data_IF_007054057500
#
_entry.id   IF_007054057500
#
_cell.length_a   1.000
_cell.length_b   1.000
_cell.length_c   1.000
_cell.angle_alpha   90.00
_cell.angle_beta   90.00
_cell.angle_gamma   90.00
#
_symmetry.space_group_name_H-M   'P 1'
#
loop_
_entity.id
_entity.type
_entity.pdbx_description
1 polymer ?
#
# COMPACT_ATOMS: atom_id res chain seq x y z
N UNK A 1 -25.52 22.39 0.45
CA UNK A 1 -24.67 21.99 0.00
C UNK A 1 -24.37 20.81 -0.98
N UNK A 2 -24.58 21.12 -2.49
CA UNK A 2 -24.94 19.92 -3.24
C UNK A 2 -23.48 19.80 -3.84
N UNK A 3 -23.06 19.07 -3.82
CA UNK A 3 -21.86 17.96 -4.60
C UNK A 3 -22.73 17.42 -5.78
N UNK A 4 -22.89 17.96 -6.66
CA UNK A 4 -23.35 17.76 -8.14
C UNK A 4 -22.39 17.07 -8.93
N UNK A 5 -22.31 15.76 -9.00
CA UNK A 5 -21.43 14.92 -9.72
C UNK A 5 -22.28 14.76 -10.69
N UNK A 6 -20.98 15.15 -12.06
CA UNK A 6 -21.59 14.73 -13.28
C UNK A 6 -20.69 13.87 -14.15
N UNK A 7 -21.17 12.82 -14.69
CA UNK A 7 -20.10 11.80 -15.79
C UNK A 7 -19.93 11.63 -16.85
N UNK A 8 -19.04 11.28 -17.41
CA UNK A 8 -18.45 10.59 -18.49
C UNK A 8 -17.32 10.06 -18.40
N UNK A 9 -17.50 8.56 -18.70
CA UNK A 9 -16.81 7.48 -19.13
C UNK A 9 -15.92 6.69 -18.42
N UNK A 10 -16.47 4.84 -18.10
CA UNK A 10 -15.24 4.22 -18.08
C UNK A 10 -14.84 3.41 -17.08
N UNK A 11 -15.32 3.11 -16.50
CA UNK A 11 -15.30 1.95 -15.33
C UNK A 11 -14.65 0.83 -16.12
N UNK A 12 -13.48 -0.34 -15.76
CA UNK A 12 -12.63 -1.08 -16.11
C UNK A 12 -12.57 -2.00 -15.27
N UNK A 13 -13.42 -3.43 -14.79
CA UNK A 13 -13.66 -4.14 -14.24
C UNK A 13 -12.39 -5.35 -14.21
N UNK A 14 -11.21 -5.80 -13.66
CA UNK A 14 -10.74 -6.98 -13.07
C UNK A 14 -10.41 -7.93 -12.63
N UNK A 15 -11.33 -9.36 -13.26
CA UNK A 15 -11.59 -10.18 -12.38
C UNK A 15 -10.37 -11.20 -12.21
N UNK A 16 -10.09 -12.11 -10.78
CA UNK A 16 -9.26 -12.74 -10.87
C UNK A 16 -9.86 -14.40 -9.63
N UNK A 17 -10.19 -15.15 -9.93
CA UNK A 17 -10.81 -16.54 -9.42
C UNK A 17 -9.98 -17.36 -9.20
N UNK A 18 -9.52 -17.58 -7.85
CA UNK A 18 -8.56 -18.50 -7.57
C UNK A 18 -9.25 -19.81 -7.31
N UNK A 19 -9.12 -20.99 -7.73
CA UNK A 19 -9.70 -22.52 -7.95
C UNK A 19 -9.04 -23.42 -7.00
N UNK A 20 -9.22 -23.92 -5.79
CA UNK A 20 -8.50 -24.70 -5.19
C UNK A 20 -8.61 -26.61 -5.45
N UNK A 21 -7.38 -27.28 -5.65
CA UNK A 21 -7.30 -28.35 -5.53
C UNK A 21 -6.57 -29.01 -4.51
N UNK A 22 -7.12 -29.96 -3.79
CA UNK A 22 -6.25 -30.52 -2.31
C UNK A 22 -5.80 -31.79 -3.32
N UNK A 23 -4.73 -32.32 -2.91
CA UNK A 23 -4.06 -33.49 -2.95
C UNK A 23 -3.13 -34.24 -1.89
N UNK A 24 -3.49 -35.52 -1.43
CA UNK A 24 -2.95 -35.85 -0.03
C UNK A 24 -1.67 -37.06 -0.59
N UNK A 25 -0.83 -37.27 0.46
CA UNK A 25 0.74 -37.29 0.34
C UNK A 25 1.34 -39.07 -0.31
N UNK A 26 2.14 -39.21 -1.31
CA UNK A 26 2.81 -40.27 -1.57
C UNK A 26 4.26 -40.29 -0.54
N UNK A 27 4.65 -41.11 -0.26
CA UNK A 27 6.03 -41.03 1.19
C UNK A 27 7.03 -41.88 -0.26
N UNK A 28 8.04 -40.94 -0.44
CA UNK A 28 9.59 -41.77 -1.34
C UNK A 28 10.38 -40.93 -0.25
N UNK A 29 11.16 -42.34 -0.11
CA UNK A 29 12.74 -42.07 0.47
C UNK A 29 13.72 -41.26 -0.82
N UNK A 30 14.20 -40.17 -0.66
CA UNK A 30 14.83 -39.50 -1.31
C UNK A 30 16.53 -39.59 -0.54
N UNK A 31 17.67 -40.36 -1.31
CA UNK A 31 19.18 -40.29 -1.13
C UNK A 31 19.42 -39.10 -1.04
N UNK A 32 20.07 -38.78 -0.04
CA UNK A 32 20.87 -37.49 0.27
C UNK A 32 21.96 -36.83 -1.22
N UNK A 33 21.66 -36.49 -1.95
CA UNK A 33 22.76 -36.25 -2.96
C UNK A 33 22.84 -34.62 -2.68
N UNK A 34 23.83 -34.43 -1.98
CA UNK A 34 24.72 -33.16 -1.98
C UNK A 34 24.64 -32.18 -3.26
N UNK A 35 23.83 -31.39 -3.20
CA UNK A 35 23.33 -30.74 -3.98
C UNK A 35 24.14 -29.00 -3.77
N UNK A 36 24.92 -28.51 -4.26
CA UNK A 36 25.97 -27.57 -3.48
C UNK A 36 24.51 -26.40 -3.54
N UNK A 37 24.22 -25.77 -2.55
CA UNK A 37 23.43 -24.84 -2.82
C UNK A 37 24.22 -23.41 -2.90
N UNK A 38 23.63 -22.25 -3.54
CA UNK A 38 24.61 -21.49 -4.20
C UNK A 38 23.89 -20.56 -2.73
N UNK A 39 24.84 -20.59 -2.01
CA UNK A 39 24.54 -19.63 -0.68
C UNK A 39 25.39 -18.50 -1.08
N UNK A 40 24.52 -17.16 -0.80
CA UNK A 40 24.81 -15.88 -0.95
C UNK A 40 24.73 -15.43 0.46
N UNK A 41 25.70 -13.91 0.60
CA UNK A 41 25.59 -13.13 1.82
C UNK A 41 25.37 -11.78 1.19
N UNK A 42 24.03 -11.25 2.18
CA UNK A 42 24.05 -9.88 2.31
C UNK A 42 24.00 -9.26 3.55
N UNK A 43 24.29 -7.91 4.21
CA UNK A 43 24.50 -7.30 5.11
C UNK A 43 22.88 -7.17 5.74
N UNK A 44 21.65 -6.63 4.66
CA UNK A 44 20.46 -6.26 4.91
C UNK A 44 19.86 -7.16 3.89
N UNK A 45 18.67 -7.37 4.18
CA UNK A 45 17.84 -8.37 3.38
C UNK A 45 16.22 -8.15 3.89
N UNK A 46 15.58 -7.37 2.83
CA UNK A 46 13.86 -6.92 2.77
C UNK A 46 13.12 -7.87 1.96
N UNK A 47 12.40 -8.20 2.82
CA UNK A 47 11.33 -8.97 2.54
C UNK A 47 10.36 -8.21 1.96
N UNK A 48 9.86 -7.97 0.55
CA UNK A 48 8.51 -7.12 0.01
C UNK A 48 8.86 -6.03 -0.75
N UNK A 49 8.79 -5.59 -1.99
CA UNK A 49 9.22 -4.66 -2.57
C UNK A 49 7.58 -3.71 -3.00
N UNK A 50 6.87 -3.77 -1.83
CA UNK A 50 5.99 -2.70 -1.73
C UNK A 50 6.25 -1.24 -1.78
N UNK A 51 5.37 -0.57 -1.49
CA UNK A 51 5.55 0.96 -0.79
C UNK A 51 6.36 1.03 0.17
N UNK A 52 6.19 0.12 1.27
CA UNK A 52 6.83 0.24 2.75
C UNK A 52 8.27 -0.49 2.32
N UNK A 53 8.91 -1.33 2.25
CA UNK A 53 9.59 -2.01 1.22
C UNK A 53 10.69 -1.56 0.63
N UNK A 54 9.75 -1.03 -0.38
CA UNK A 54 10.73 0.34 -1.41
C UNK A 54 11.37 1.31 -0.80
N UNK A 55 10.57 1.91 -0.08
CA UNK A 55 10.85 3.27 0.76
C UNK A 55 11.80 2.87 2.02
N UNK A 56 11.86 1.77 2.50
CA UNK A 56 13.09 1.47 3.50
C UNK A 56 14.50 1.15 2.98
N UNK A 57 14.43 0.41 1.48
CA UNK A 57 15.32 0.06 0.53
C UNK A 57 16.29 1.62 -0.06
N UNK A 58 15.05 2.67 0.08
CA UNK A 58 15.93 4.08 -0.42
C UNK A 58 16.42 4.78 0.93
N UNK A 59 15.67 4.59 2.16
CA UNK A 59 16.02 5.22 2.89
C UNK A 59 17.54 4.72 3.62
N UNK A 60 18.30 3.05 3.09
CA UNK A 60 18.87 2.41 3.91
C UNK A 60 19.79 3.01 2.32
N UNK A 61 19.88 2.54 1.25
CA UNK A 61 20.33 3.02 0.14
C UNK A 61 21.47 4.55 -0.28
N UNK A 62 20.25 5.72 0.66
CA UNK A 62 20.67 6.78 0.56
C UNK A 62 21.35 7.23 1.67
N UNK A 63 21.45 6.48 2.98
CA UNK A 63 22.51 6.15 3.82
C UNK A 63 24.09 6.32 3.65
N UNK A 64 24.73 7.29 4.16
CA UNK A 64 26.20 7.23 3.75
C UNK A 64 26.76 6.49 4.73
N UNK A 65 26.51 6.62 6.02
CA UNK A 65 26.71 5.51 7.02
C UNK A 65 26.76 4.08 6.70
N UNK A 66 25.87 3.53 5.64
CA UNK A 66 25.93 2.13 5.38
C UNK A 66 26.04 1.86 3.54
N UNK A 67 26.78 3.18 2.85
CA UNK A 67 27.37 2.98 1.83
C UNK A 67 28.53 1.80 1.57
N UNK A 68 28.93 1.25 2.84
CA UNK A 68 29.78 -0.32 2.58
C UNK A 68 28.89 -1.36 2.67
N UNK A 69 27.51 -1.51 2.89
CA UNK A 69 26.59 -2.79 3.23
C UNK A 69 25.90 -2.79 1.81
N UNK A 70 25.68 -4.33 1.67
CA UNK A 70 25.04 -5.03 0.52
C UNK A 70 23.72 -5.06 0.80
N UNK A 71 23.18 -4.89 0.68
CA UNK A 71 21.50 -4.63 0.81
C UNK A 71 20.68 -5.25 -0.47
N UNK A 72 19.71 -6.28 -0.25
CA UNK A 72 19.02 -6.77 -1.09
C UNK A 72 17.63 -7.22 -0.50
N UNK A 73 16.71 -6.23 -1.97
CA UNK A 73 15.29 -6.24 -2.00
C UNK A 73 14.89 -7.38 -2.64
N UNK A 74 14.22 -7.91 -1.86
CA UNK A 74 12.99 -9.22 -2.75
C UNK A 74 11.96 -8.72 -3.32
N UNK A 75 11.21 -8.57 -4.14
CA UNK A 75 10.14 -8.58 -5.03
C UNK A 75 9.53 -9.61 -5.95
N UNK A 76 8.29 -10.06 -5.43
CA UNK A 76 7.31 -11.70 -5.94
C UNK A 76 7.06 -11.10 -7.44
N UNK A 77 6.94 -9.84 -7.84
CA UNK A 77 6.50 -9.50 -8.64
C UNK A 77 7.41 -8.88 -9.75
N UNK A 78 7.15 -8.90 -10.86
CA UNK A 78 8.24 -8.29 -12.46
C UNK A 78 8.16 -6.67 -11.96
N UNK A 79 9.46 -6.26 -12.37
CA UNK A 79 9.54 -4.69 -12.46
C UNK A 79 8.15 -4.32 -13.81
N UNK A 80 8.15 -3.35 -13.32
CA UNK A 80 6.65 -2.69 -13.69
C UNK A 80 7.34 -1.67 -14.15
N UNK A 81 7.48 -1.55 -15.65
CA UNK A 81 7.25 0.32 -16.03
C UNK A 81 6.00 0.95 -16.24
N UNK A 82 6.05 2.03 -15.27
CA UNK A 82 5.16 2.46 -15.04
C UNK A 82 5.13 4.29 -15.70
N UNK A 83 3.83 4.72 -15.86
CA UNK A 83 3.20 5.98 -16.99
C UNK A 83 2.38 6.27 -16.70
N UNK A 84 2.48 7.57 -15.83
CA UNK A 84 1.15 8.18 -15.26
C UNK A 84 0.11 7.96 -16.46
N UNK A 85 -1.13 7.11 -16.02
CA UNK A 85 -2.30 7.23 -17.22
C UNK A 85 -3.45 8.41 -16.85
N UNK A 86 -4.12 8.86 -17.78
CA UNK A 86 -4.85 9.83 -17.87
C UNK A 86 -5.66 9.72 -17.24
N UNK A 87 -6.49 8.14 -16.61
CA UNK A 87 -7.76 7.99 -15.72
C UNK A 87 -6.72 7.71 -14.35
N UNK A 88 -7.43 8.04 -13.58
CA UNK A 88 -7.13 7.53 -11.98
C UNK A 88 -7.77 6.33 -11.72
N UNK A 89 -6.19 6.13 -10.75
CA UNK A 89 -6.42 5.00 -10.22
C UNK A 89 -7.76 5.24 -8.74
N UNK A 90 -8.20 4.40 -8.40
CA UNK A 90 -9.07 4.07 -7.32
C UNK A 90 -8.47 3.81 -5.95
N UNK A 91 -7.06 3.48 -5.63
CA UNK A 91 -6.11 3.18 -4.88
C UNK A 91 -4.75 4.12 -4.62
N UNK A 92 -5.77 5.22 -3.34
CA UNK A 92 -4.85 6.52 -3.15
C UNK A 92 -5.06 6.64 -1.87
N UNK A 93 -3.88 7.11 -1.68
CA UNK A 93 -2.82 7.51 0.09
C UNK A 93 -3.54 9.11 0.15
N UNK A 94 -4.11 9.23 1.48
CA UNK A 94 -3.78 10.89 2.15
C UNK A 94 -2.39 10.91 2.79
N UNK A 95 -1.57 11.85 2.17
CA UNK A 95 -0.27 11.97 2.93
C UNK A 95 -0.06 13.02 3.86
N UNK A 96 -0.23 12.72 4.46
CA UNK A 96 0.16 13.49 5.71
C UNK A 96 1.88 14.58 6.10
N UNK A 97 2.06 15.55 6.24
CA UNK A 97 3.34 15.93 5.83
C UNK A 97 4.22 15.12 6.84
N UNK A 98 3.97 14.58 7.78
CA UNK A 98 5.01 13.58 8.36
C UNK A 98 5.46 12.84 7.22
N UNK A 99 4.50 11.95 6.22
CA UNK A 99 4.81 11.26 5.15
C UNK A 99 5.47 12.09 3.76
N UNK A 100 4.89 13.08 3.59
CA UNK A 100 5.88 14.34 2.58
C UNK A 100 6.94 14.29 3.42
N UNK A 101 7.92 14.59 4.73
CA UNK A 101 8.69 14.76 5.08
C UNK A 101 9.69 13.45 5.07
N UNK A 102 8.89 12.29 5.21
CA UNK A 102 9.96 11.00 4.88
C UNK A 102 10.32 10.58 3.31
N UNK A 103 8.90 10.91 2.74
CA UNK A 103 9.47 10.38 0.72
C UNK A 103 10.49 11.35 0.58
N UNK A 104 10.42 13.12 0.89
CA UNK A 104 11.24 14.25 0.93
C UNK A 104 13.06 13.20 1.00
N UNK A 105 12.71 13.28 2.28
CA UNK A 105 14.23 12.71 2.95
C UNK A 105 14.82 11.34 2.23
N UNK A 106 14.36 11.12 1.60
CA UNK A 106 14.77 9.62 0.08
C UNK A 106 14.99 10.48 -0.88
N UNK A 107 14.28 11.80 -1.76
CA UNK A 107 13.93 12.21 -2.65
C UNK A 107 13.01 12.12 -3.44
N UNK A 108 12.48 10.70 -3.01
CA UNK A 108 11.04 10.39 -3.83
C UNK A 108 9.93 11.70 -3.80
N UNK A 109 9.80 12.33 -2.82
CA UNK A 109 8.51 13.43 -2.93
C UNK A 109 8.57 14.23 -4.11
N UNK A 110 9.34 15.35 -4.89
CA UNK A 110 9.73 16.05 -5.91
C UNK A 110 9.12 14.70 -6.93
N UNK A 111 9.78 13.37 -7.14
CA UNK A 111 8.89 12.72 -8.11
C UNK A 111 7.54 12.48 -8.19
N UNK A 112 7.02 12.54 -7.08
CA UNK A 112 5.22 12.33 -6.52
C UNK A 112 4.62 13.83 -7.22
N UNK A 113 5.74 15.12 -7.05
CA UNK A 113 4.93 16.34 -7.11
C UNK A 113 4.94 16.22 -8.71
N UNK A 114 6.33 15.88 -9.83
CA UNK A 114 6.30 16.42 -10.80
C UNK A 114 5.01 15.27 -11.82
N UNK A 115 4.81 13.74 -11.34
CA UNK A 115 4.46 13.19 -11.28
C UNK A 115 2.62 13.43 -11.70
N UNK A 116 1.89 13.38 -10.13
CA UNK A 116 0.65 13.72 -10.11
C UNK A 116 0.19 13.89 -8.65
N UNK A 117 0.10 14.52 -8.00
CA UNK A 117 -0.42 14.80 -6.79
C UNK A 117 -1.95 15.84 -6.50
N UNK A 118 -2.42 15.91 -5.76
CA UNK A 118 -3.41 17.25 -5.03
C UNK A 118 -3.15 17.40 -3.81
N UNK A 119 -3.08 18.34 -3.78
CA UNK A 119 -3.33 19.24 -2.32
C UNK A 119 -4.30 18.88 -1.41
N UNK A 120 -5.00 19.17 -0.28
CA UNK A 120 -6.06 19.25 0.61
C UNK A 120 -5.55 20.58 1.61
N UNK A 121 -5.95 20.92 1.60
CA UNK A 121 -6.23 22.16 2.12
C UNK A 121 -7.27 22.30 3.49
N UNK A 122 -8.40 21.38 3.47
CA UNK A 122 -9.77 21.74 4.56
C UNK A 122 -9.83 20.18 4.50
N UNK A 123 -10.13 19.96 5.66
CA UNK A 123 -11.25 18.53 5.90
C UNK A 123 -12.44 18.83 6.37
N UNK A 124 -13.47 18.41 6.22
CA UNK A 124 -14.52 18.84 6.74
C UNK A 124 -15.41 17.36 7.36
N UNK A 125 -15.41 17.22 8.57
CA UNK A 125 -15.93 16.10 9.44
C UNK A 125 -17.14 16.27 9.96
N UNK A 126 -18.06 15.35 9.42
CA UNK A 126 -20.08 15.62 10.34
C UNK A 126 -20.06 13.91 9.75
N UNK A 127 -21.16 14.24 11.53
CA UNK A 127 -22.06 13.12 12.10
C UNK A 127 -23.26 12.87 11.36
N UNK A 128 -23.90 12.06 10.55
CA UNK A 128 -25.02 11.45 9.78
C UNK A 128 -26.30 11.87 11.05
N UNK A 129 -25.99 11.71 12.55
CA UNK A 129 -27.61 11.28 13.50
C UNK A 129 -27.22 12.43 14.18
N UNK A 130 -26.44 13.35 14.35
CA UNK A 130 -25.90 14.09 15.20
C UNK A 130 -25.83 15.87 14.48
N UNK A 131 -26.34 16.90 14.69
CA UNK A 131 -25.64 18.41 14.56
C UNK A 131 -24.01 18.85 14.40
N UNK A 132 -23.36 17.24 14.64
CA UNK A 132 -21.68 17.73 14.63
C UNK A 132 -21.38 17.73 13.53
N UNK A 133 -20.18 18.79 13.69
CA UNK A 133 -19.26 19.28 12.78
C UNK A 133 -17.65 20.26 13.36
N UNK A 134 -16.80 19.13 12.52
CA UNK A 134 -15.09 19.62 12.45
C UNK A 134 -15.04 19.94 11.55
N UNK A 135 -13.99 21.19 11.87
CA UNK A 135 -13.31 21.56 10.46
C UNK A 135 -11.81 21.41 10.90
N UNK A 136 -10.71 21.34 10.25
CA UNK A 136 -9.75 21.06 10.19
C UNK A 136 -9.05 21.79 8.99
N UNK A 137 -8.17 22.52 9.16
CA UNK A 137 -7.45 23.84 8.27
C UNK A 137 -5.85 24.43 9.67
N UNK A 138 -4.85 24.85 8.32
CA UNK A 138 -4.04 24.57 9.08
C UNK A 138 -4.29 27.03 9.46
N UNK A 139 -3.89 27.35 10.12
CA UNK A 139 -4.12 28.50 10.75
C UNK A 139 -3.28 29.51 9.53
N UNK A 140 -2.51 29.15 8.93
CA UNK A 140 -1.70 29.93 7.72
C UNK A 140 -2.45 28.98 6.44
N UNK A 141 -3.19 29.61 5.74
CA UNK A 141 -4.16 29.20 4.35
C UNK A 141 -3.16 28.73 3.68
N UNK A 142 -1.73 28.89 3.61
CA UNK A 142 -0.79 28.45 2.47
C UNK A 142 -0.25 27.17 2.59
N UNK A 143 -0.36 26.90 3.89
CA UNK A 143 0.14 25.22 4.25
C UNK A 143 -1.20 24.86 3.73
N UNK A 144 -0.32 23.50 3.28
CA UNK A 144 -1.25 22.19 2.91
C UNK A 144 -1.74 20.96 3.63
N UNK A 145 -3.12 20.67 4.43
CA UNK A 145 -3.12 19.91 5.49
C UNK A 145 -2.72 18.43 4.89
N UNK A 146 -2.33 18.19 4.03
CA UNK A 146 -2.54 16.37 3.37
C UNK A 146 -2.35 17.15 1.93
N UNK A 147 -1.56 15.62 1.03
CA UNK A 147 -1.93 15.43 -0.19
C UNK A 147 -2.26 14.33 -0.81
N UNK A 148 -3.12 14.00 -1.70
CA UNK A 148 -3.57 13.10 -2.51
C UNK A 148 -2.72 12.51 -3.63
N UNK A 149 -2.25 11.51 -3.47
CA UNK A 149 -1.83 10.75 -4.87
C UNK A 149 -1.94 9.26 -5.03
N UNK A 150 -2.11 8.81 -5.99
CA UNK A 150 -2.25 7.17 -6.30
C UNK A 150 -0.94 6.22 -5.67
N UNK A 151 -1.32 5.51 -5.66
CA UNK A 151 -0.15 4.55 -4.79
C UNK A 151 0.74 4.28 -5.80
N UNK A 152 0.42 4.09 -7.10
CA UNK A 152 1.47 3.89 -8.40
C UNK A 152 1.92 4.82 -8.72
N UNK A 153 1.84 5.92 -8.30
CA UNK A 153 2.41 7.27 -8.17
C UNK A 153 3.62 7.08 -7.58
N UNK A 154 3.18 6.53 -5.95
CA UNK A 154 4.43 6.67 -5.02
C UNK A 154 5.14 5.14 -5.36
N UNK A 155 5.19 4.45 -5.68
CA UNK A 155 6.05 3.38 -5.81
C UNK A 155 6.81 3.33 -6.95
N UNK A 156 6.41 3.91 -7.92
CA UNK A 156 7.19 4.42 -9.00
C UNK A 156 8.50 5.55 -8.44
N UNK A 157 7.87 6.61 -7.43
CA UNK A 157 8.64 7.54 -7.49
C UNK A 157 9.82 7.25 -6.68
N UNK A 158 9.67 6.14 -5.59
CA UNK A 158 10.41 5.61 -4.84
C UNK A 158 11.23 4.23 -5.89
N UNK A 159 10.36 3.96 -6.55
CA UNK A 159 11.64 2.92 -7.56
C UNK A 159 12.43 3.55 -8.20
N UNK A 160 12.15 4.88 -9.35
CA UNK A 160 12.97 6.28 -9.51
C UNK A 160 14.32 6.74 -8.49
N UNK A 161 14.19 6.61 -7.44
CA UNK A 161 15.13 6.83 -6.20
C UNK A 161 15.66 5.50 -6.35
N UNK A 162 15.26 4.69 -5.96
CA UNK A 162 15.89 3.46 -5.77
C UNK A 162 17.02 3.15 -7.18
N UNK A 163 16.48 3.26 -8.02
CA UNK A 163 17.85 3.00 -9.50
C UNK A 163 18.74 3.86 -9.15
N UNK A 164 18.72 5.01 -8.48
CA UNK A 164 19.82 5.75 -8.46
C UNK A 164 20.75 5.54 -7.55
N UNK A 165 20.51 4.38 -6.34
CA UNK A 165 21.19 3.72 -5.50
C UNK A 165 21.47 2.34 -6.12
N UNK A 166 21.67 2.25 -7.60
CA UNK A 166 21.65 0.55 -8.19
C UNK A 166 22.82 -0.08 -7.43
N UNK A 167 23.83 0.50 -7.13
CA UNK A 167 25.40 0.17 -6.87
C UNK A 167 24.79 -0.63 -5.62
N UNK A 168 24.42 0.37 -5.25
CA UNK A 168 24.48 -0.52 -3.06
C UNK A 168 23.02 -1.25 -2.38
N UNK A 169 22.00 -1.11 -3.63
CA UNK A 169 21.06 -1.92 -3.55
C UNK A 169 20.56 -2.80 -4.43
N UNK A 170 20.77 -3.98 -4.38
CA UNK A 170 20.19 -5.24 -5.02
C UNK A 170 18.70 -5.40 -4.97
N UNK A 171 17.61 -4.84 -6.05
CA UNK A 171 16.31 -5.26 -5.86
C UNK A 171 16.21 -6.66 -7.36
N UNK A 172 15.84 -7.68 -6.39
CA UNK A 172 15.13 -8.69 -6.84
C UNK A 172 14.07 -9.34 -7.32
N UNK A 173 13.48 -8.72 -8.62
CA UNK A 173 12.35 -8.91 -9.08
C UNK A 173 12.10 -10.56 -9.59
N UNK A 174 10.93 -10.91 -9.27
CA UNK A 174 10.13 -12.12 -9.60
C UNK A 174 10.91 -13.26 -8.56
N UNK A 175 11.22 -12.85 -6.94
CA UNK A 175 11.77 -13.59 -6.32
C UNK A 175 11.03 -13.32 -4.97
N UNK A 176 10.77 -14.78 -4.40
CA UNK A 176 9.89 -14.56 -3.45
C UNK A 176 10.93 -15.74 -2.88
N UNK A 177 10.40 -15.04 -1.03
CA UNK A 177 11.31 -16.02 -0.07
C UNK A 177 10.32 -17.21 0.34
N UNK A 178 10.95 -18.41 0.33
CA UNK A 178 10.34 -19.35 0.81
C UNK A 178 10.31 -19.51 2.30
N UNK A 179 11.20 -19.89 2.81
CA UNK A 179 11.30 -19.43 4.14
C UNK A 179 12.59 -19.26 4.82
N UNK A 180 12.24 -18.94 6.45
CA UNK A 180 12.84 -17.98 7.19
C UNK A 180 13.90 -18.63 7.98
N UNK A 181 14.64 -19.21 8.79
CA UNK A 181 15.37 -19.70 9.86
C UNK A 181 16.20 -18.49 10.31
N UNK A 182 15.19 -17.81 11.74
CA UNK A 182 16.05 -16.94 12.43
C UNK A 182 16.57 -17.67 13.97
N UNK A 183 17.45 -17.83 14.04
CA UNK A 183 18.27 -18.32 15.15
C UNK A 183 17.81 -17.89 16.41
N UNK A 184 17.73 -19.28 17.35
CA UNK A 184 16.89 -18.73 18.12
C UNK A 184 15.76 -18.81 18.65
N UNK A 185 14.65 -18.72 17.61
CA UNK A 185 13.60 -18.42 17.50
C UNK A 185 12.92 -19.78 16.76
N UNK A 186 13.37 -20.06 15.72
CA UNK A 186 12.99 -20.95 14.69
C UNK A 186 13.89 -22.73 15.49
N UNK A 187 12.18 -23.59 15.80
CA UNK A 187 12.61 -24.61 16.38
C UNK A 187 13.70 -25.72 15.62
N UNK A 188 14.53 -26.57 16.70
CA UNK A 188 15.92 -26.89 16.17
C UNK A 188 17.07 -25.91 15.66
N UNK A 189 16.98 -24.39 15.63
CA UNK A 189 18.17 -23.91 15.23
C UNK A 189 18.56 -22.60 16.39
N UNK A 190 19.23 -23.65 17.52
CA UNK A 190 19.64 -22.12 18.67
C UNK A 190 20.58 -21.13 18.10
N UNK A 191 20.86 -20.31 18.77
CA UNK A 191 21.77 -19.07 18.56
C UNK A 191 23.11 -19.95 19.23
N UNK A 192 23.83 -19.90 18.13
CA UNK A 192 25.94 -20.32 18.91
C UNK A 192 26.53 -19.33 17.88
N UNK A 193 27.83 -18.73 18.59
CA UNK A 193 28.34 -17.76 18.30
C UNK A 193 28.81 -17.94 17.02
N UNK A 194 28.74 -19.06 15.61
CA UNK A 194 28.66 -19.52 14.78
C UNK A 194 27.67 -19.50 13.88
N UNK A 195 26.41 -19.38 14.34
CA UNK A 195 25.03 -19.61 13.54
C UNK A 195 23.98 -18.31 13.85
N UNK A 196 24.67 -16.76 13.80
CA UNK A 196 23.80 -15.60 14.26
C UNK A 196 23.14 -14.93 13.42
N UNK A 197 23.11 -15.40 12.08
CA UNK A 197 22.95 -15.72 10.35
C UNK A 197 21.24 -15.99 10.31
N UNK A 198 20.54 -14.85 10.34
CA UNK A 198 19.46 -15.47 9.60
C UNK A 198 19.56 -16.11 8.25
N UNK A 199 18.58 -17.16 8.01
CA UNK A 199 18.84 -17.85 6.24
C UNK A 199 17.62 -17.26 5.67
N UNK A 200 17.38 -17.00 4.87
CA UNK A 200 16.76 -17.04 3.76
C UNK A 200 16.52 -18.35 2.11
N UNK A 201 15.32 -18.73 2.30
CA UNK A 201 15.58 -19.64 1.85
C UNK A 201 14.46 -18.94 0.50
N UNK A 202 15.29 -19.19 -0.75
CA UNK A 202 14.51 -18.58 -2.03
C UNK A 202 13.74 -19.24 -2.86
N UNK A 203 12.87 -18.86 -3.98
CA UNK A 203 12.33 -19.92 -4.58
C UNK A 203 13.00 -20.84 -5.50
N UNK A 204 13.80 -20.25 -6.24
CA UNK A 204 14.94 -20.91 -6.91
C UNK A 204 15.57 -22.22 -6.59
N UNK A 205 15.97 -22.25 -4.44
CA UNK A 205 16.69 -22.97 -3.80
C UNK A 205 17.89 -22.32 -3.50
N UNK A 206 18.19 -21.13 -4.08
CA UNK A 206 18.87 -20.39 -3.83
C UNK A 206 18.85 -19.98 -1.66
N UNK A 207 19.66 -19.75 -1.25
CA UNK A 207 20.40 -19.22 0.51
C UNK A 207 20.82 -18.04 0.65
N UNK A 208 19.95 -17.40 0.83
CA UNK A 208 20.80 -15.65 1.27
C UNK A 208 20.36 -15.55 2.45
N UNK A 209 21.62 -15.58 3.19
CA UNK A 209 22.17 -15.50 4.78
C UNK A 209 22.49 -13.82 4.73
N UNK A 210 21.75 -13.45 5.62
CA UNK A 210 21.66 -12.27 6.56
C UNK A 210 21.81 -11.68 7.86
N UNK A 211 22.87 -10.59 8.32
CA UNK A 211 22.41 -10.34 9.96
C UNK A 211 21.56 -9.30 9.98
N UNK A 212 20.90 -8.91 9.30
CA UNK A 212 19.75 -8.10 9.24
C UNK A 212 18.38 -8.50 8.30
N UNK A 213 17.11 -8.84 8.82
CA UNK A 213 15.98 -9.17 7.93
C UNK A 213 14.76 -8.23 8.66
N UNK A 214 14.47 -7.38 7.14
CA UNK A 214 13.55 -6.67 7.46
C UNK A 214 12.16 -7.47 6.70
N UNK A 215 10.88 -7.40 7.54
CA UNK A 215 9.79 -7.56 6.62
C UNK A 215 8.75 -6.37 6.30
N UNK A 216 8.87 -6.07 5.17
CA UNK A 216 7.62 -5.44 4.30
C UNK A 216 6.62 -6.60 3.49
N UNK A 217 6.58 -7.10 4.01
CA UNK A 217 5.88 -9.14 2.93
C UNK A 217 4.72 -8.73 3.18
N UNK A 218 3.45 -7.43 4.06
CA UNK A 218 2.10 -7.04 3.70
C UNK A 218 1.50 -7.91 4.96
N UNK A 219 0.44 -8.14 4.61
CA UNK A 219 -0.64 -8.54 5.44
C UNK A 219 -0.79 -9.71 6.36
N UNK A 220 -0.03 -10.82 5.19
CA UNK A 220 0.10 -11.86 5.17
C UNK A 220 1.47 -12.79 5.41
N UNK A 221 2.40 -11.40 6.14
CA UNK A 221 4.30 -11.69 6.50
C UNK A 221 4.48 -12.74 7.33
N UNK A 222 5.45 -13.65 6.19
CA UNK A 222 5.96 -14.85 6.35
C UNK A 222 7.19 -14.37 7.33
N UNK A 223 8.03 -13.32 7.14
CA UNK A 223 8.89 -12.86 7.95
C UNK A 223 8.01 -12.50 9.46
N UNK A 224 6.95 -12.21 9.46
CA UNK A 224 6.22 -11.90 10.56
C UNK A 224 5.74 -13.55 11.74
N UNK A 225 5.40 -13.98 10.51
CA UNK A 225 5.14 -15.88 10.93
C UNK A 225 6.43 -16.44 11.39
N UNK A 226 7.83 -16.60 10.74
CA UNK A 226 8.85 -16.63 11.13
C UNK A 226 9.55 -16.48 12.41
N UNK A 227 9.43 -15.24 12.79
CA UNK A 227 9.34 -14.30 13.94
C UNK A 227 8.76 -14.38 15.25
N UNK A 228 7.86 -15.39 15.38
CA UNK A 228 6.56 -15.75 16.60
C UNK A 228 5.89 -14.81 16.99
N UNK A 229 6.14 -13.53 15.76
CA UNK A 229 5.15 -12.58 16.60
C UNK A 229 3.54 -12.50 16.47
N UNK A 230 3.32 -12.35 17.50
CA UNK A 230 1.70 -12.49 17.67
C UNK A 230 0.94 -10.92 17.14
N UNK A 231 0.19 -11.14 16.75
CA UNK A 231 -0.74 -10.19 15.64
C UNK A 231 -2.13 -10.17 16.56
N UNK A 232 -3.03 -8.76 17.03
CA UNK A 232 -3.98 -8.98 17.34
C UNK A 232 -4.97 -8.20 16.02
N UNK A 233 -5.99 -9.68 15.53
CA UNK A 233 -7.07 -9.33 14.68
C UNK A 233 -8.53 -8.36 15.07
N UNK A 234 -8.92 -8.01 13.93
CA UNK A 234 -10.31 -7.63 14.52
C UNK A 234 -11.00 -7.49 12.87
N UNK A 235 -12.00 -8.31 12.65
CA UNK A 235 -12.80 -8.15 11.34
C UNK A 235 -13.81 -7.10 11.65
N UNK A 236 -13.81 -5.79 11.07
CA UNK A 236 -14.48 -4.93 10.83
C UNK A 236 -15.94 -5.07 10.69
N UNK A 237 -16.03 -6.67 9.69
CA UNK A 237 -17.00 -6.77 9.12
C UNK A 237 -17.89 -5.70 7.98
N UNK A 238 -16.67 -4.77 7.50
CA UNK A 238 -17.23 -3.73 6.62
C UNK A 238 -16.27 -4.12 5.36
N UNK A 239 -16.87 -3.10 4.21
CA UNK A 239 -16.19 -3.23 2.90
C UNK A 239 -16.47 -1.90 2.38
N UNK A 240 -15.33 -1.36 2.03
CA UNK A 240 -15.11 -0.06 1.00
C UNK A 240 -15.23 -0.37 -0.34
N UNK A 241 -16.40 0.57 -0.50
CA UNK A 241 -15.86 0.83 -2.13
C UNK A 241 -15.50 2.06 -2.60
N UNK A 242 -14.45 1.69 -3.42
CA UNK A 242 -13.83 3.14 -3.47
C UNK A 242 -14.23 3.35 -5.63
N UNK A 243 -14.06 4.31 -5.52
CA UNK A 243 -14.70 5.49 -7.19
C UNK A 243 -14.08 6.13 -7.56
N UNK A 244 -13.75 6.64 -8.28
CA UNK A 244 -13.09 8.24 -8.68
C UNK A 244 -14.29 8.70 -9.66
N UNK A 245 -14.99 9.40 -8.91
CA UNK A 245 -15.81 10.84 -9.43
C UNK A 245 -15.53 11.74 -9.87
N UNK A 246 -16.51 12.48 -11.09
CA UNK A 246 -16.18 13.87 -11.14
C UNK A 246 -16.92 14.64 -10.77
N UNK A 247 -16.76 16.08 -10.34
CA UNK A 247 -17.38 16.57 -9.63
C UNK A 247 -17.43 18.17 -10.04
N UNK A 248 -18.41 18.62 -10.29
CA UNK A 248 -18.89 19.95 -10.58
C UNK A 248 -17.92 21.03 -11.05
N UNK A 249 -17.60 21.58 -12.38
CA UNK A 249 -16.34 22.52 -12.14
C UNK A 249 -16.63 23.44 -11.89
N UNK A 250 -17.53 24.03 -10.83
CA UNK A 250 -18.43 25.40 -10.17
C UNK A 250 -17.80 24.97 -8.83
N UNK A 251 -17.26 24.02 -7.96
CA UNK A 251 -16.74 23.51 -6.59
C UNK A 251 -15.06 23.30 -6.81
N UNK A 252 -14.83 24.70 -5.80
CA UNK A 252 -13.59 24.45 -5.39
C UNK A 252 -13.08 23.33 -4.68
N UNK A 253 -12.54 22.67 -5.67
CA UNK A 253 -12.15 20.79 -5.06
C UNK A 253 -10.89 20.85 -4.03
N UNK A 254 -10.72 21.74 -3.20
CA UNK A 254 -9.42 21.82 -2.30
C UNK A 254 -9.76 21.18 -0.94
N UNK A 255 -10.98 20.96 -0.62
CA UNK A 255 -11.70 20.20 0.79
C UNK A 255 -11.51 18.76 0.87
N UNK A 256 -11.35 18.51 1.74
CA UNK A 256 -11.39 16.44 2.14
C UNK A 256 -13.21 16.55 2.54
N UNK A 257 -13.54 15.61 2.43
CA UNK A 257 -15.20 15.56 3.37
C UNK A 257 -15.36 14.49 3.52
N UNK A 258 -15.51 14.06 4.73
CA UNK A 258 -16.13 13.23 5.60
C UNK A 258 -17.21 12.67 6.18
N UNK A 259 -17.91 12.40 5.77
CA UNK A 259 -19.63 11.77 6.85
C UNK A 259 -19.33 10.84 7.82
N UNK A 260 -19.96 10.66 8.92
CA UNK A 260 -19.76 9.44 9.55
C UNK A 260 -21.48 9.12 9.32
N UNK A 261 -21.61 7.68 8.75
CA UNK A 261 -23.34 7.64 9.10
C UNK A 261 -23.44 6.23 9.81
N UNK A 262 -24.77 5.56 9.76
CA UNK A 262 -24.89 4.48 10.34
C UNK A 262 -24.33 3.41 10.23
N UNK A 263 -23.78 2.94 9.18
CA UNK A 263 -22.98 1.73 8.22
C UNK A 263 -21.80 1.99 8.09
N UNK A 264 -21.31 2.99 8.30
CA UNK A 264 -19.66 3.21 8.54
C UNK A 264 -19.21 5.01 7.54
N UNK A 265 -17.97 5.16 7.50
CA UNK A 265 -17.84 6.51 6.99
C UNK A 265 -17.83 6.51 5.53
N UNK A 266 -18.34 7.43 4.80
CA UNK A 266 -18.42 7.81 3.28
C UNK A 266 -17.24 9.27 3.21
N UNK A 267 -16.41 9.12 2.76
CA UNK A 267 -15.28 9.90 2.21
C UNK A 267 -15.36 10.56 0.74
N UNK A 268 -14.94 12.55 0.59
CA UNK A 268 -14.49 12.54 -0.70
C UNK A 268 -13.18 13.04 -0.73
N UNK A 269 -12.03 12.76 -1.05
CA UNK A 269 -10.86 12.65 -1.26
C UNK A 269 -10.66 13.64 -2.49
N UNK A 270 -10.08 14.93 -3.09
CA UNK A 270 -9.76 15.63 -4.20
C UNK A 270 -8.40 15.05 -4.56
N UNK A 271 -8.57 14.68 -6.35
CA UNK A 271 -7.37 14.04 -6.92
C UNK A 271 -7.58 15.39 -7.76
N UNK A 272 -8.02 15.92 -8.37
CA UNK A 272 -7.47 17.11 -9.49
C UNK A 272 -8.87 18.41 -8.96
N UNK A 273 -8.49 19.35 -9.33
CA UNK A 273 -10.03 20.35 -9.71
C UNK A 273 -11.55 20.17 -10.14
N UNK A 274 -11.22 18.64 -10.93
CA UNK A 274 -12.62 18.00 -11.70
C UNK A 274 -12.80 16.57 -11.25
N UNK A 275 -11.72 15.47 -10.04
CA UNK A 275 -11.65 14.52 -9.61
C UNK A 275 -11.76 14.16 -8.30
N UNK A 276 -12.70 13.46 -7.83
CA UNK A 276 -12.10 13.04 -6.37
C UNK A 276 -12.27 11.38 -6.11
N UNK A 277 -11.67 10.87 -5.55
CA UNK A 277 -11.38 9.52 -4.76
C UNK A 277 -12.83 9.29 -3.89
N UNK A 278 -13.60 8.86 -4.42
CA UNK A 278 -14.33 7.89 -3.18
C UNK A 278 -13.92 6.93 -2.16
N UNK A 279 -14.29 6.97 -1.06
CA UNK A 279 -14.03 6.04 -0.01
C UNK A 279 -15.69 5.69 1.04
N UNK A 280 -16.10 5.05 0.46
CA UNK A 280 -17.79 4.32 1.18
C UNK A 280 -17.80 2.88 1.78
N UNK A 281 -17.16 3.33 3.16
CA UNK A 281 -17.30 2.34 3.93
C UNK A 281 -18.36 1.79 4.40
N UNK A 282 -18.98 0.34 3.92
CA UNK A 282 -20.25 0.17 4.45
C UNK A 282 -20.31 -0.95 4.90
N UNK A 283 -21.53 -2.08 5.11
CA UNK A 283 -21.71 -3.51 5.28
C UNK A 283 -21.66 -4.07 4.13
N UNK A 284 -21.25 -5.28 4.05
CA UNK A 284 -20.51 -6.08 2.42
C UNK A 284 -21.67 -6.10 2.02
N UNK A 285 -22.83 -6.31 2.37
CA UNK A 285 -24.51 -6.65 1.31
C UNK A 285 -24.61 -5.04 0.73
N UNK A 286 -24.47 -4.13 1.48
CA UNK A 286 -24.94 -2.38 0.83
C UNK A 286 -23.32 -2.43 -0.33
N UNK A 287 -22.48 -2.76 0.33
CA UNK A 287 -21.12 -2.91 -0.75
C UNK A 287 -21.11 -3.04 -2.14
N UNK A 288 -21.91 -4.79 -2.16
CA UNK A 288 -21.77 -5.61 -3.13
C UNK A 288 -23.59 -5.26 -3.67
N UNK A 289 -24.41 -4.00 -3.27
CA UNK A 289 -25.66 -3.61 -3.91
C UNK A 289 -24.89 -2.23 -4.95
N UNK A 290 -24.11 -1.72 -3.72
CA UNK A 290 -23.55 -0.30 -4.45
C UNK A 290 -22.79 -0.34 -5.58
N UNK A 291 -22.50 -1.66 -5.91
CA UNK A 291 -21.11 -2.29 -6.65
C UNK A 291 -21.90 -2.58 -8.33
N UNK A 292 -23.67 -3.31 -8.04
CA UNK A 292 -24.15 -3.99 -8.51
C UNK A 292 -25.13 -2.75 -9.50
N UNK A 293 -25.01 -1.48 -9.10
CA UNK A 293 -26.79 -0.71 -9.27
C UNK A 293 -25.79 0.14 -10.76
N UNK A 294 -26.92 0.81 -11.46
CA UNK A 294 -26.29 1.36 -12.98
C UNK A 294 -25.70 2.83 -12.18
N UNK A 295 -24.31 3.27 -12.90
CA UNK A 295 -23.61 4.40 -12.72
C UNK A 295 -24.63 5.86 -11.99
N UNK A 296 -25.70 6.06 -12.87
CA UNK A 296 -26.49 7.11 -12.70
C UNK A 296 -27.15 7.23 -10.62
N UNK A 297 -27.61 5.90 -10.63
CA UNK A 297 -28.30 5.71 -9.36
C UNK A 297 -27.53 5.59 -8.30
N UNK A 298 -25.85 4.92 -8.55
CA UNK A 298 -24.60 5.06 -7.82
C UNK A 298 -24.07 6.70 -7.39
N UNK A 299 -24.65 7.27 -8.42
CA UNK A 299 -23.89 8.73 -7.94
C UNK A 299 -25.39 9.61 -6.89
N UNK A 300 -26.45 9.10 -7.29
CA UNK A 300 -27.41 9.79 -6.82
C UNK A 300 -27.31 9.11 -5.38
N UNK A 301 -27.12 7.66 -5.43
CA UNK A 301 -26.99 7.20 -3.95
C UNK A 301 -25.77 8.03 -2.88
N UNK A 302 -24.84 8.06 -3.82
CA UNK A 302 -23.26 9.13 -3.27
C UNK A 302 -23.62 10.49 -2.41
N UNK A 303 -25.03 11.38 -3.24
CA UNK A 303 -25.17 12.75 -3.27
C UNK A 303 -26.24 12.63 -1.82
N UNK A 304 -27.05 11.42 -2.07
CA UNK A 304 -28.02 11.37 -0.78
C UNK A 304 -27.12 10.65 0.03
N UNK A 305 -25.87 10.06 0.24
CA UNK A 305 -25.07 10.16 1.41
C UNK A 305 -24.70 11.09 1.99
N UNK A 306 -24.28 11.78 1.28
CA UNK A 306 -23.81 13.49 1.80
C UNK A 306 -24.69 13.97 2.30
N UNK A 307 -26.26 14.46 2.33
CA UNK A 307 -26.72 14.92 2.31
C UNK A 307 -27.94 15.18 2.89
N UNK A 308 -28.75 14.00 3.20
CA UNK A 308 -29.92 13.23 3.35
C UNK A 308 -29.37 12.96 4.56
N UNK A 309 -30.66 14.02 5.85
CA UNK A 309 -31.09 13.20 6.67
C UNK A 309 -31.32 11.99 7.32
N UNK A 310 -31.02 11.55 8.09
CA UNK A 310 -31.02 10.29 8.55
C UNK A 310 -32.65 10.02 9.26
N UNK A 311 -33.28 10.33 8.60
CA UNK A 311 -35.00 10.39 9.64
C UNK A 311 -35.17 9.06 10.64
#
# INVERSE_FOLDING_TARGET
MACALSLRQRCFLCFATVRSMRMLPTTSRKIQTTTSQNEETADIVISGGGMVGTAMACALGHEELLKDKKIVLLEAAAKKSYTVPEAFSNRTCAISPSSVDLLSSVGAWNEVEQMRCHSVKRMQVWDSCSDSLITFSNDNLLDDLAYIAENDVIEEALRRRLEAVSDRVDVRYQTSAKSFIIPGVTPGHAETHQNSWVTVGLQDNCVLKTKLLIGADGIFSAVRKAGEFHTIQRDYKQTAVVATLQVDESIDNSVAWQRFLPTGPIAMLPLSSKYCNLIWTTTPDQARYLKEIPEESFVDAVNDAFVSSVS
#
